data_IF_605009725831
#
_entry.id   IF_605009725831
#
_cell.length_a   1.000
_cell.length_b   1.000
_cell.length_c   1.000
_cell.angle_alpha   90.00
_cell.angle_beta   90.00
_cell.angle_gamma   90.00
#
_symmetry.space_group_name_H-M   'P 1'
#
loop_
_entity.id
_entity.type
_entity.pdbx_description
1 polymer ?
#
# COMPACT_ATOMS: atom_id res chain seq x y z
N UNK A 1 12.26 -31.64 -53.59
CA UNK A 1 12.42 -32.28 -52.27
C UNK A 1 12.00 -30.39 -51.35
N UNK A 2 12.25 -29.52 -51.57
CA UNK A 2 11.80 -28.81 -50.79
C UNK A 2 10.42 -28.31 -51.09
N UNK A 3 9.47 -28.41 -52.37
CA UNK A 3 8.06 -28.33 -52.37
C UNK A 3 7.44 -29.51 -51.42
N UNK A 4 8.06 -30.47 -51.76
CA UNK A 4 7.18 -31.91 -50.74
C UNK A 4 7.29 -31.28 -49.43
N UNK A 5 8.36 -30.71 -48.46
CA UNK A 5 8.52 -30.04 -47.46
C UNK A 5 7.41 -29.21 -46.64
N UNK A 6 7.95 -28.28 -47.83
CA UNK A 6 6.70 -27.16 -47.70
C UNK A 6 5.07 -27.34 -47.42
N UNK A 7 4.80 -28.52 -48.39
CA UNK A 7 3.36 -29.14 -48.10
C UNK A 7 2.95 -29.95 -47.24
N UNK A 8 4.02 -30.70 -46.71
CA UNK A 8 3.73 -31.58 -45.47
C UNK A 8 3.70 -30.36 -44.40
N UNK A 9 4.64 -29.85 -44.51
CA UNK A 9 4.80 -28.75 -42.92
C UNK A 9 2.84 -28.10 -42.85
N UNK A 10 2.67 -27.71 -44.16
CA UNK A 10 1.43 -26.77 -44.55
C UNK A 10 0.20 -27.45 -44.36
N UNK A 11 0.38 -28.96 -44.56
CA UNK A 11 -0.50 -29.81 -44.12
C UNK A 11 -0.74 -30.33 -42.84
N UNK A 12 0.52 -29.86 -42.21
CA UNK A 12 0.39 -30.29 -40.75
C UNK A 12 0.08 -28.92 -40.10
N UNK A 13 0.03 -27.86 -40.24
CA UNK A 13 0.22 -26.74 -39.49
C UNK A 13 -2.00 -26.58 -39.64
N UNK A 14 -2.64 -27.56 -40.44
CA UNK A 14 -3.56 -27.38 -40.67
C UNK A 14 -4.89 -28.60 -39.76
N UNK A 15 -4.23 -29.55 -39.00
CA UNK A 15 -4.48 -30.30 -38.71
C UNK A 15 -5.23 -29.49 -36.89
N UNK A 16 -5.96 -29.82 -36.58
CA UNK A 16 -6.76 -30.19 -34.90
C UNK A 16 -5.54 -30.09 -34.32
N UNK A 17 -5.11 -29.45 -33.28
CA UNK A 17 -3.77 -29.81 -32.33
C UNK A 17 -4.71 -30.50 -31.08
N UNK A 18 -3.85 -31.21 -30.59
CA UNK A 18 -4.36 -31.99 -29.22
C UNK A 18 -3.95 -30.81 -27.87
N UNK A 19 -3.19 -29.89 -28.19
CA UNK A 19 -3.13 -28.60 -27.04
C UNK A 19 -2.86 -27.34 -27.88
N UNK A 20 -2.97 -26.31 -27.26
CA UNK A 20 -2.87 -25.19 -28.09
C UNK A 20 -0.72 -24.97 -27.76
N UNK A 21 0.01 -25.86 -26.82
CA UNK A 21 1.36 -25.92 -26.93
C UNK A 21 1.66 -26.60 -28.29
N UNK A 22 1.17 -27.52 -28.68
CA UNK A 22 1.30 -28.31 -29.79
C UNK A 22 1.14 -27.47 -30.84
N UNK A 23 -0.07 -26.35 -31.41
CA UNK A 23 -0.64 -25.99 -32.19
C UNK A 23 0.98 -24.85 -32.47
N UNK A 24 1.12 -24.01 -31.31
CA UNK A 24 2.11 -23.15 -31.06
C UNK A 24 3.70 -23.30 -31.74
N UNK A 25 4.08 -24.67 -30.96
CA UNK A 25 4.76 -25.36 -31.59
C UNK A 25 5.49 -25.44 -33.56
N UNK A 26 3.79 -26.27 -33.72
CA UNK A 26 3.67 -25.85 -35.29
C UNK A 26 3.91 -25.30 -35.79
N UNK A 27 3.05 -24.03 -35.62
CA UNK A 27 3.00 -22.99 -36.37
C UNK A 27 4.63 -22.33 -36.72
N UNK A 28 5.28 -22.23 -35.40
CA UNK A 28 6.52 -21.65 -35.30
C UNK A 28 7.27 -22.42 -35.86
N UNK A 29 7.15 -23.94 -36.44
CA UNK A 29 7.68 -24.72 -37.18
C UNK A 29 7.52 -24.69 -38.65
N UNK A 30 6.30 -24.31 -38.90
CA UNK A 30 6.01 -23.60 -40.26
C UNK A 30 6.39 -22.32 -40.90
N UNK A 31 7.08 -21.66 -39.74
CA UNK A 31 7.39 -20.13 -40.09
C UNK A 31 6.16 -18.82 -40.15
N UNK A 32 5.20 -19.74 -39.58
CA UNK A 32 3.58 -18.88 -39.14
C UNK A 32 3.42 -18.09 -38.15
N UNK A 33 4.76 -17.40 -37.82
CA UNK A 33 5.20 -16.31 -36.16
C UNK A 33 3.91 -15.55 -35.70
N UNK A 34 2.88 -15.11 -36.97
CA UNK A 34 1.66 -14.02 -36.63
C UNK A 34 0.58 -15.12 -36.01
N UNK A 35 0.30 -15.97 -36.58
CA UNK A 35 -0.52 -17.57 -36.03
C UNK A 35 -0.10 -18.16 -34.90
N UNK A 36 0.92 -17.84 -34.79
CA UNK A 36 1.47 -18.94 -33.22
C UNK A 36 1.48 -17.56 -32.32
N UNK A 37 1.55 -16.74 -32.82
CA UNK A 37 1.38 -15.17 -31.47
C UNK A 37 -0.12 -15.28 -31.08
N UNK A 38 -0.88 -15.43 -32.19
CA UNK A 38 -2.82 -15.79 -32.05
C UNK A 38 -3.03 -16.55 -30.88
N UNK A 39 -2.19 -17.77 -31.37
CA UNK A 39 -2.31 -18.82 -30.31
C UNK A 39 -2.32 -18.62 -28.93
N UNK A 40 -0.79 -17.69 -28.74
CA UNK A 40 -0.39 -17.86 -27.11
C UNK A 40 -1.46 -16.46 -26.48
N UNK A 41 -1.91 -15.41 -27.86
CA UNK A 41 -2.64 -14.22 -26.64
C UNK A 41 -4.17 -14.51 -26.56
N UNK A 42 -4.91 -15.83 -27.41
CA UNK A 42 -5.97 -16.85 -26.83
C UNK A 42 -6.33 -17.27 -26.26
N UNK A 43 -4.75 -18.14 -25.50
CA UNK A 43 -4.64 -19.13 -24.85
C UNK A 43 -5.56 -18.54 -23.23
N UNK A 44 -6.44 -19.31 -22.78
CA UNK A 44 -6.56 -18.62 -21.65
C UNK A 44 -6.11 -18.92 -20.23
N UNK A 45 -5.66 -17.98 -19.28
CA UNK A 45 -4.84 -18.19 -18.10
C UNK A 45 -4.95 -19.51 -17.35
N UNK A 46 -4.24 -20.14 -17.14
CA UNK A 46 -4.11 -21.91 -16.45
C UNK A 46 -3.18 -22.48 -17.02
N UNK A 47 -3.42 -23.98 -17.18
CA UNK A 47 -2.71 -25.49 -17.15
C UNK A 47 -2.20 -25.08 -18.56
N UNK A 48 -3.02 -24.37 -19.70
CA UNK A 48 -2.54 -24.44 -21.15
C UNK A 48 -1.42 -23.87 -21.85
N UNK A 49 -1.83 -22.64 -20.91
CA UNK A 49 -0.94 -21.20 -20.88
C UNK A 49 0.52 -21.49 -20.81
N UNK A 50 0.35 -22.35 -19.11
CA UNK A 50 1.31 -23.06 -18.71
C UNK A 50 2.54 -24.13 -19.42
N UNK A 51 1.84 -24.68 -20.33
CA UNK A 51 2.32 -25.86 -21.20
C UNK A 51 2.78 -24.77 -22.23
N UNK A 52 2.80 -23.74 -22.53
CA UNK A 52 3.64 -23.23 -23.76
C UNK A 52 4.62 -22.34 -22.64
N UNK A 53 5.08 -21.89 -21.75
CA UNK A 53 5.63 -21.50 -21.00
C UNK A 53 6.98 -22.57 -20.99
N UNK A 54 6.79 -23.94 -20.48
CA UNK A 54 7.68 -24.77 -20.41
C UNK A 54 8.04 -25.15 -21.93
N UNK A 55 6.97 -24.93 -22.96
CA UNK A 55 7.88 -25.35 -24.43
C UNK A 55 8.61 -24.31 -24.39
N UNK A 56 9.16 -23.17 -24.23
CA UNK A 56 9.78 -22.40 -24.82
C UNK A 56 11.03 -22.41 -23.57
N UNK A 57 10.93 -22.51 -22.31
CA UNK A 57 11.95 -23.18 -21.71
C UNK A 57 12.72 -23.63 -21.58
N UNK A 58 12.27 -25.17 -22.15
CA UNK A 58 12.61 -26.25 -22.63
C UNK A 58 13.33 -26.61 -23.74
N UNK A 59 12.94 -25.50 -24.33
CA UNK A 59 13.54 -25.74 -26.18
C UNK A 59 14.87 -25.94 -26.53
N UNK A 60 15.93 -26.67 -26.94
CA UNK A 60 16.83 -27.40 -26.78
C UNK A 60 17.77 -26.05 -28.03
N UNK A 61 17.46 -24.88 -28.07
CA UNK A 61 17.91 -24.13 -29.15
C UNK A 61 17.30 -24.24 -30.97
N UNK A 62 16.74 -25.01 -31.25
CA UNK A 62 15.53 -25.23 -32.65
C UNK A 62 14.90 -24.27 -32.90
N UNK A 63 14.28 -23.08 -31.80
CA UNK A 63 12.95 -23.04 -32.24
C UNK A 63 14.02 -21.44 -32.46
N UNK A 64 15.31 -21.54 -31.61
CA UNK A 64 16.30 -20.11 -31.78
C UNK A 64 16.43 -19.49 -33.34
N UNK A 65 17.24 -21.09 -33.75
CA UNK A 65 17.75 -21.20 -34.49
C UNK A 65 17.26 -20.16 -36.24
N UNK A 66 15.45 -20.79 -35.68
CA UNK A 66 14.95 -20.74 -36.70
C UNK A 66 14.59 -18.98 -37.10
N UNK A 67 14.25 -18.74 -36.13
CA UNK A 67 14.10 -17.34 -35.42
C UNK A 67 15.16 -16.68 -35.98
N UNK A 68 15.97 -17.13 -35.63
CA UNK A 68 17.44 -15.74 -36.10
C UNK A 68 17.43 -15.58 -37.42
N UNK A 69 17.46 -17.31 -38.48
CA UNK A 69 17.08 -17.21 -39.82
C UNK A 69 15.85 -16.17 -40.12
N UNK A 70 15.33 -16.36 -39.67
CA UNK A 70 13.70 -15.44 -40.15
C UNK A 70 14.38 -14.24 -40.41
N UNK A 71 14.66 -13.99 -38.90
CA UNK A 71 14.88 -12.46 -38.74
C UNK A 71 15.96 -11.95 -39.61
N UNK A 72 17.18 -12.91 -39.95
CA UNK A 72 17.97 -12.02 -40.66
C UNK A 72 17.04 -12.31 -42.59
N UNK A 73 15.78 -12.54 -42.21
CA UNK A 73 15.57 -12.40 -44.02
C UNK A 73 14.46 -11.25 -44.21
N UNK A 74 14.06 -11.24 -42.53
CA UNK A 74 13.02 -9.89 -42.35
C UNK A 74 12.86 -9.12 -41.32
N UNK A 75 13.69 -8.07 -41.07
CA UNK A 75 14.43 -7.94 -39.88
C UNK A 75 13.37 -7.30 -39.37
N UNK A 76 11.94 -6.58 -40.09
CA UNK A 76 11.08 -5.37 -39.46
C UNK A 76 10.15 -6.45 -39.28
N UNK A 77 9.85 -7.80 -39.52
CA UNK A 77 9.39 -8.63 -38.91
C UNK A 77 8.47 -8.55 -37.40
N UNK A 78 7.86 -7.62 -36.99
CA UNK A 78 7.31 -7.46 -35.62
C UNK A 78 7.07 -8.87 -35.17
N UNK A 79 6.58 -9.75 -35.59
CA UNK A 79 5.78 -11.29 -35.10
C UNK A 79 7.20 -11.94 -34.72
N UNK A 80 8.16 -11.99 -35.55
CA UNK A 80 9.65 -12.75 -35.47
C UNK A 80 10.34 -11.93 -33.89
N UNK A 81 10.13 -10.35 -33.80
CA UNK A 81 10.82 -9.93 -32.72
C UNK A 81 10.25 -10.43 -31.68
N UNK A 82 8.66 -10.36 -31.49
CA UNK A 82 7.60 -10.90 -30.70
C UNK A 82 8.25 -12.54 -30.09
N UNK A 83 8.50 -13.40 -31.12
CA UNK A 83 9.15 -14.79 -30.42
C UNK A 83 10.51 -14.15 -30.18
N UNK A 84 11.20 -14.00 -30.29
CA UNK A 84 12.76 -13.66 -30.22
C UNK A 84 12.70 -13.05 -28.62
N UNK A 85 11.92 -11.80 -28.70
CA UNK A 85 11.81 -11.58 -27.18
C UNK A 85 10.93 -12.78 -26.24
N UNK A 86 10.28 -13.18 -26.25
CA UNK A 86 10.09 -14.35 -25.86
C UNK A 86 10.52 -15.53 -25.90
N UNK A 87 11.48 -15.92 -26.35
CA UNK A 87 12.13 -17.05 -26.14
C UNK A 87 13.39 -16.60 -25.18
N UNK A 88 14.09 -15.31 -25.44
CA UNK A 88 15.11 -14.83 -24.47
C UNK A 88 14.68 -14.55 -22.80
N UNK A 89 13.11 -14.32 -22.95
CA UNK A 89 12.63 -13.98 -21.62
C UNK A 89 12.57 -15.47 -20.85
N UNK A 90 11.74 -16.82 -21.49
CA UNK A 90 12.00 -17.73 -21.02
C UNK A 90 13.01 -18.20 -20.99
N UNK A 91 14.36 -17.99 -21.26
CA UNK A 91 15.44 -18.65 -21.02
C UNK A 91 16.26 -17.89 -19.55
N UNK A 92 16.10 -16.22 -20.32
CA UNK A 92 17.02 -15.64 -19.42
C UNK A 92 15.74 -14.81 -18.41
N UNK A 93 15.29 -13.72 -18.53
CA UNK A 93 14.42 -12.67 -17.81
C UNK A 93 14.15 -11.82 -18.72
N UNK A 94 13.05 -11.01 -18.37
CA UNK A 94 12.41 -10.07 -19.20
C UNK A 94 13.45 -8.86 -19.49
N UNK A 95 13.52 -8.61 -18.68
CA UNK A 95 15.11 -7.61 -18.35
C UNK A 95 16.05 -7.70 -19.77
N UNK A 96 16.70 -9.64 -19.83
CA UNK A 96 17.28 -9.48 -20.78
C UNK A 96 16.89 -9.19 -22.20
N UNK A 97 15.80 -9.80 -22.23
CA UNK A 97 14.61 -10.05 -23.65
C UNK A 97 14.28 -8.64 -23.79
N UNK A 98 14.02 -7.17 -22.80
CA UNK A 98 13.76 -5.90 -23.15
C UNK A 98 15.23 -5.50 -23.80
N UNK A 99 16.25 -5.77 -23.26
CA UNK A 99 17.84 -5.24 -23.81
C UNK A 99 17.87 -5.92 -25.44
N UNK A 100 17.75 -7.23 -25.61
CA UNK A 100 18.18 -7.61 -26.88
C UNK A 100 17.14 -7.29 -27.97
N UNK A 101 15.71 -6.63 -27.40
CA UNK A 101 14.54 -6.13 -28.19
C UNK A 101 15.09 -4.95 -28.83
N UNK A 102 15.69 -4.24 -27.98
CA UNK A 102 15.95 -2.59 -27.98
C UNK A 102 17.14 -2.86 -29.14
N UNK A 103 18.26 -3.65 -28.99
CA UNK A 103 19.41 -4.19 -29.99
C UNK A 103 18.60 -4.01 -31.32
N UNK A 104 17.75 -5.42 -31.91
CA UNK A 104 16.99 -5.00 -33.09
C UNK A 104 16.65 -3.78 -33.13
N UNK A 105 15.07 -3.29 -32.67
CA UNK A 105 14.67 -2.14 -32.88
C UNK A 105 16.03 -0.55 -33.20
N UNK A 106 17.06 -0.94 -32.97
CA UNK A 106 18.47 0.12 -32.90
C UNK A 106 18.77 -0.22 -34.94
N UNK A 107 18.29 -1.82 -35.25
CA UNK A 107 18.06 -1.59 -36.26
C UNK A 107 17.00 -1.16 -37.55
N UNK A 108 15.86 -1.21 -36.74
CA UNK A 108 14.42 -0.81 -37.31
C UNK A 108 13.64 -0.32 -35.93
N UNK A 109 13.68 0.59 -36.14
CA UNK A 109 12.59 2.01 -35.16
C UNK A 109 11.29 1.65 -35.63
N UNK A 110 10.78 0.79 -34.28
CA UNK A 110 9.25 0.79 -34.09
C UNK A 110 8.46 1.29 -32.58
N UNK A 111 7.67 2.49 -33.12
CA UNK A 111 6.96 3.24 -32.36
C UNK A 111 6.20 2.84 -31.39
N UNK A 112 5.91 1.82 -30.93
CA UNK A 112 5.19 1.29 -29.80
C UNK A 112 5.59 0.15 -29.24
N UNK A 113 6.00 -0.20 -28.04
CA UNK A 113 6.58 -1.32 -27.99
C UNK A 113 5.45 -2.08 -26.33
N UNK A 114 4.03 -1.25 -26.42
CA UNK A 114 3.39 -2.04 -25.71
C UNK A 114 3.08 -3.21 -25.68
N UNK A 115 2.79 -3.91 -26.94
CA UNK A 115 2.52 -5.35 -27.33
C UNK A 115 3.53 -5.88 -26.72
N UNK A 116 4.84 -5.66 -26.97
CA UNK A 116 5.98 -6.95 -26.83
C UNK A 116 5.62 -6.53 -25.02
N UNK A 117 5.97 -5.86 -24.50
CA UNK A 117 5.37 -6.05 -22.68
C UNK A 117 3.89 -7.11 -22.37
N UNK A 118 3.40 -6.79 -23.45
CA UNK A 118 2.16 -7.30 -22.76
C UNK A 118 1.93 -8.85 -23.10
N UNK A 119 2.86 -9.23 -24.22
CA UNK A 119 3.37 -10.69 -24.14
C UNK A 119 4.50 -11.36 -23.05
N UNK A 120 5.37 -10.47 -22.87
CA UNK A 120 6.15 -10.55 -21.80
C UNK A 120 5.53 -11.17 -20.20
N UNK A 121 4.26 -9.73 -19.91
CA UNK A 121 3.22 -10.24 -19.04
C UNK A 121 2.78 -11.73 -19.14
N UNK A 122 2.17 -11.73 -20.23
CA UNK A 122 1.25 -13.07 -20.77
C UNK A 122 2.30 -14.11 -20.12
N UNK A 123 3.66 -14.13 -20.43
CA UNK A 123 4.96 -15.13 -20.70
C UNK A 123 5.15 -15.35 -19.07
N UNK A 124 5.21 -14.44 -18.37
CA UNK A 124 5.77 -14.33 -17.04
C UNK A 124 4.60 -15.23 -16.11
N UNK A 125 3.34 -14.98 -16.66
CA UNK A 125 2.21 -15.94 -15.73
C UNK A 125 2.31 -17.25 -16.50
N UNK A 126 2.98 -17.73 -17.77
CA UNK A 126 3.18 -18.83 -18.40
C UNK A 126 3.92 -19.80 -17.61
N UNK A 127 5.35 -18.86 -16.83
CA UNK A 127 5.95 -19.65 -16.29
C UNK A 127 5.92 -19.97 -14.52
N UNK A 128 4.75 -19.36 -14.25
CA UNK A 128 4.76 -19.00 -13.10
C UNK A 128 5.96 -18.37 -12.17
N UNK A 129 5.71 -16.99 -12.96
CA UNK A 129 7.16 -15.93 -12.30
C UNK A 129 6.49 -14.90 -11.55
N UNK A 130 5.33 -14.82 -11.53
CA UNK A 130 3.74 -14.34 -10.94
C UNK A 130 4.59 -15.11 -9.31
N UNK A 131 5.14 -15.92 -9.41
CA UNK A 131 5.22 -16.77 -7.80
C UNK A 131 6.41 -15.76 -6.52
N UNK A 132 6.95 -14.93 -7.30
CA UNK A 132 8.19 -13.47 -6.92
C UNK A 132 6.90 -13.34 -5.31
N UNK A 133 6.12 -13.17 -5.76
CA UNK A 133 5.39 -12.48 -4.16
C UNK A 133 4.94 -13.58 -3.19
N UNK A 134 5.48 -14.08 -2.65
CA UNK A 134 4.98 -14.45 -1.94
C UNK A 134 3.58 -14.35 -1.09
N UNK A 135 2.54 -14.99 -1.17
CA UNK A 135 1.15 -14.29 -0.44
C UNK A 135 1.06 -14.17 1.23
N UNK A 136 0.59 -13.00 1.69
CA UNK A 136 0.90 -12.32 2.86
C UNK A 136 -0.46 -11.61 3.55
N UNK A 137 -0.58 -11.52 4.45
CA UNK A 137 -1.99 -10.90 5.26
C UNK A 137 -1.44 -9.52 5.03
N UNK A 138 -3.24 -9.50 4.86
CA UNK A 138 -3.21 -7.47 4.54
C UNK A 138 -2.40 -6.65 5.66
N UNK A 139 -2.15 -5.74 5.36
CA UNK A 139 -1.86 -4.78 5.94
C UNK A 139 -1.54 -3.45 5.36
N UNK A 140 -2.82 -2.66 5.77
CA UNK A 140 -3.10 -1.57 4.86
C UNK A 140 -3.66 -0.51 5.56
N UNK A 141 -3.23 0.88 5.13
CA UNK A 141 -3.77 1.89 5.94
C UNK A 141 -4.11 2.94 5.26
N UNK A 142 -5.73 3.27 4.99
CA UNK A 142 -6.01 4.55 4.23
C UNK A 142 -6.76 4.97 4.89
N UNK A 143 -7.38 6.25 4.00
CA UNK A 143 -8.10 7.50 4.25
C UNK A 143 -9.41 6.58 3.93
N UNK A 144 -10.62 6.80 4.44
CA UNK A 144 -12.20 6.43 3.52
C UNK A 144 -12.92 7.40 3.42
N UNK A 145 -14.22 7.13 3.00
CA UNK A 145 -15.27 8.10 2.34
C UNK A 145 -15.93 7.36 1.57
N UNK A 146 -17.46 7.75 2.31
CA UNK A 146 -18.75 6.73 1.72
C UNK A 146 -19.11 7.71 0.57
N UNK A 147 -19.52 6.55 -0.93
CA UNK A 147 -19.46 7.07 -2.01
C UNK A 147 -20.50 6.55 -2.32
N UNK A 148 -21.55 7.52 -3.38
CA UNK A 148 -23.01 7.19 -3.80
C UNK A 148 -22.53 6.06 -5.47
N UNK A 149 -21.80 7.11 -6.27
CA UNK A 149 -21.73 6.20 -7.51
C UNK A 149 -20.07 5.81 -7.41
N UNK A 150 -19.88 5.31 -8.68
CA UNK A 150 -18.49 4.32 -8.18
C UNK A 150 -18.85 3.97 -10.60
N UNK A 151 -17.91 4.52 -10.97
CA UNK A 151 -17.63 4.42 -12.02
C UNK A 151 -16.51 2.78 -12.09
N UNK A 152 -17.27 2.09 -12.37
CA UNK A 152 -16.40 0.96 -12.65
C UNK A 152 -15.23 0.76 -13.93
N UNK A 153 -15.14 1.15 -14.34
CA UNK A 153 -14.54 1.16 -15.74
C UNK A 153 -12.86 0.75 -15.29
N UNK A 154 -12.83 1.55 -14.24
CA UNK A 154 -11.14 2.10 -13.93
C UNK A 154 -11.03 1.46 -12.60
N UNK A 155 -11.43 -0.06 -11.92
CA UNK A 155 -11.68 -0.69 -10.81
C UNK A 155 -10.95 -1.84 -11.60
N UNK A 156 -9.80 -2.71 -10.83
CA UNK A 156 -9.22 -3.47 -11.18
C UNK A 156 -9.66 -4.67 -10.09
N UNK A 157 -10.29 -5.60 -10.53
CA UNK A 157 -10.68 -6.93 -10.31
C UNK A 157 -9.65 -8.04 -10.00
N UNK A 158 -9.80 -8.91 -8.61
CA UNK A 158 -8.62 -10.17 -8.85
C UNK A 158 -8.58 -11.03 -9.68
N UNK A 159 -9.59 -10.88 -10.25
CA UNK A 159 -10.10 -11.96 -11.33
C UNK A 159 -9.62 -11.09 -13.54
N UNK A 160 -9.29 -11.91 -13.87
CA UNK A 160 -9.18 -11.12 -15.60
C UNK A 160 -10.62 -10.56 -16.34
N UNK A 161 -11.13 -11.61 -15.89
CA UNK A 161 -13.04 -11.59 -16.29
C UNK A 161 -13.39 -10.70 -14.90
N UNK A 162 -14.28 -9.54 -15.30
CA UNK A 162 -14.67 -8.32 -14.73
C UNK A 162 -15.93 -9.04 -14.32
N UNK A 163 -16.44 -9.24 -12.79
CA UNK A 163 -17.14 -9.42 -12.35
C UNK A 163 -18.00 -8.06 -12.08
N UNK A 164 -19.72 -8.06 -12.64
CA UNK A 164 -19.89 -7.11 -12.08
C UNK A 164 -20.35 -6.65 -10.77
N UNK A 165 -20.03 -5.58 -10.17
CA UNK A 165 -20.07 -5.67 -8.88
C UNK A 165 -21.88 -4.91 -8.61
N UNK A 166 -22.11 -5.66 -8.15
CA UNK A 166 -23.33 -5.57 -7.48
C UNK A 166 -23.42 -4.93 -5.95
N UNK A 167 -23.50 -3.89 -5.22
CA UNK A 167 -24.07 -3.26 -4.40
C UNK A 167 -25.09 -4.53 -3.56
N UNK A 168 -24.81 -4.84 -2.48
CA UNK A 168 -26.02 -5.45 -1.61
C UNK A 168 -26.80 -4.33 -0.99
N UNK A 169 -28.39 -4.66 -0.86
CA UNK A 169 -29.05 -3.32 -0.37
C UNK A 169 -29.04 -2.52 1.02
N UNK A 170 -28.50 -3.11 1.71
CA UNK A 170 -27.96 -2.73 3.04
C UNK A 170 -26.84 -2.18 2.99
N UNK A 171 -25.66 -2.33 2.21
CA UNK A 171 -24.39 -2.05 2.35
C UNK A 171 -24.00 -0.45 1.32
N UNK A 172 -23.13 0.31 1.92
CA UNK A 172 -22.45 1.63 0.87
C UNK A 172 -21.09 1.44 0.52
N UNK A 173 -21.01 1.63 -0.69
CA UNK A 173 -19.45 1.71 -1.20
C UNK A 173 -18.82 2.91 -0.20
N UNK A 174 -17.41 2.29 0.35
CA UNK A 174 -16.46 3.24 0.53
C UNK A 174 -15.02 3.28 -0.81
N UNK A 175 -14.53 4.18 -0.78
CA UNK A 175 -13.50 4.50 -1.38
C UNK A 175 -12.35 4.80 -0.29
N UNK A 176 -11.43 3.86 -0.24
CA UNK A 176 -10.32 4.17 0.58
C UNK A 176 -8.86 4.64 -0.55
N UNK A 177 -8.52 5.65 -0.24
CA UNK A 177 -7.34 6.36 -0.75
C UNK A 177 -6.31 5.38 0.21
N UNK A 178 -5.66 4.81 -0.27
CA UNK A 178 -4.25 4.18 0.49
C UNK A 178 -3.24 4.53 0.83
N UNK A 179 -2.81 5.30 1.86
CA UNK A 179 -1.56 5.54 2.70
C UNK A 179 -0.63 4.94 2.45
N UNK A 180 -0.61 3.89 3.29
CA UNK A 180 0.35 2.92 3.50
C UNK A 180 0.35 1.72 3.29
N UNK A 181 1.15 0.23 2.62
CA UNK A 181 0.86 -0.83 2.48
C UNK A 181 2.10 -1.32 3.09
N UNK A 182 1.93 -2.95 3.82
CA UNK A 182 3.06 -3.92 3.67
C UNK A 182 3.13 -4.89 2.35
N UNK A 183 4.08 -4.61 1.74
CA UNK A 183 4.00 -5.72 0.74
C UNK A 183 4.72 -7.26 0.71
N UNK A 184 4.60 -7.16 1.68
CA UNK A 184 5.13 -8.56 2.43
C UNK A 184 6.63 -8.46 2.95
N UNK A 185 7.37 -7.36 2.67
CA UNK A 185 8.75 -7.38 3.29
C UNK A 185 8.98 -6.26 3.90
N UNK A 186 8.36 -4.79 3.33
CA UNK A 186 7.78 -3.93 4.43
C UNK A 186 7.37 -2.77 3.96
N UNK A 187 6.92 -1.87 5.02
CA UNK A 187 5.74 -1.29 4.71
C UNK A 187 5.89 -0.10 3.60
N UNK A 188 5.47 0.22 2.50
CA UNK A 188 5.33 1.47 1.29
C UNK A 188 4.48 2.32 1.54
N UNK A 189 4.85 3.93 1.28
CA UNK A 189 4.07 4.60 1.69
C UNK A 189 3.84 5.90 0.43
N UNK A 190 2.41 6.02 0.17
CA UNK A 190 2.27 7.34 -0.66
C UNK A 190 3.04 8.25 -1.11
N UNK A 191 3.61 8.80 -1.73
CA UNK A 191 3.27 7.96 -3.45
C UNK A 191 3.47 6.80 -4.06
N UNK A 192 3.12 5.49 -4.45
CA UNK A 192 3.57 4.59 -4.61
C UNK A 192 3.91 4.58 -6.19
N UNK A 193 4.71 5.72 -6.51
CA UNK A 193 5.48 5.89 -7.66
C UNK A 193 6.64 4.76 -8.48
N UNK A 194 7.44 3.76 -7.20
CA UNK A 194 7.76 2.71 -7.87
C UNK A 194 7.52 1.41 -7.59
N UNK A 195 5.57 1.48 -7.55
CA UNK A 195 5.38 0.39 -7.96
C UNK A 195 4.79 0.52 -9.36
N UNK A 196 5.66 -1.15 -9.93
CA UNK A 196 5.58 -1.41 -10.94
C UNK A 196 4.30 -2.68 -11.04
N UNK A 197 3.55 -2.18 -12.00
CA UNK A 197 2.52 -3.64 -12.21
C UNK A 197 2.49 -3.56 -13.63
N UNK A 198 2.23 -5.63 -14.04
CA UNK A 198 2.01 -5.54 -15.26
C UNK A 198 1.23 -5.05 -15.90
N UNK A 199 1.00 -5.20 -17.19
CA UNK A 199 0.03 -4.80 -18.17
C UNK A 199 -1.25 -5.39 -17.86
N UNK A 200 -1.07 -7.22 -18.04
CA UNK A 200 -1.64 -8.05 -18.29
C UNK A 200 -1.57 -8.73 -16.59
N UNK A 201 -2.96 -8.99 -16.20
CA UNK A 201 -3.54 -9.26 -15.19
C UNK A 201 -2.98 -8.06 -13.81
N UNK A 202 -3.25 -7.40 -14.52
CA UNK A 202 -2.61 -6.16 -12.94
C UNK A 202 -3.45 -5.76 -12.09
N UNK A 203 -5.04 -6.19 -11.92
CA UNK A 203 -5.73 -6.66 -10.65
C UNK A 203 -5.18 -7.59 -9.85
N UNK A 204 -4.81 -8.65 -10.19
CA UNK A 204 -4.57 -9.87 -9.67
C UNK A 204 -3.02 -9.26 -9.15
N UNK A 205 -2.43 -8.85 -9.86
CA UNK A 205 -0.41 -8.79 -9.02
C UNK A 205 -0.60 -7.51 -7.68
N UNK A 206 -1.88 -6.45 -8.18
CA UNK A 206 -2.22 -5.56 -7.28
C UNK A 206 -2.78 -6.27 -5.91
N UNK A 207 -3.45 -6.51 -6.08
CA UNK A 207 -4.24 -7.73 -5.09
C UNK A 207 -3.20 -8.32 -4.04
N UNK A 208 -2.01 -8.69 -4.92
CA UNK A 208 -1.35 -10.05 -4.18
C UNK A 208 0.08 -8.90 -3.51
N UNK A 209 0.32 -7.69 -3.85
CA UNK A 209 0.77 -6.65 -3.20
C UNK A 209 0.16 -6.12 -1.81
N UNK A 210 -0.65 -6.07 -2.09
CA UNK A 210 -2.16 -5.35 -0.84
C UNK A 210 -2.12 -7.08 -0.10
N UNK A 211 -1.80 -7.92 -0.40
CA UNK A 211 -2.05 -9.14 0.90
C UNK A 211 -3.69 -9.40 0.59
N UNK A 212 -4.50 -8.63 -0.35
CA UNK A 212 -5.64 -8.70 -0.47
C UNK A 212 -5.87 -10.07 -1.31
N UNK A 213 -5.62 -10.80 -1.83
CA UNK A 213 -5.80 -12.15 -1.77
C UNK A 213 -6.11 -13.25 -0.91
N UNK A 214 -5.19 -12.86 -0.08
CA UNK A 214 -5.21 -14.01 1.50
C UNK A 214 -6.51 -12.84 2.87
N UNK A 215 -6.99 -11.64 2.48
CA UNK A 215 -7.55 -11.39 3.21
C UNK A 215 -8.44 -9.99 2.73
N UNK A 216 -9.10 -9.79 2.02
CA UNK A 216 -9.38 -8.10 1.49
C UNK A 216 -10.81 -7.59 2.18
N UNK A 217 -10.69 -8.07 3.94
CA UNK A 217 -11.33 -7.58 4.87
C UNK A 217 -10.83 -6.07 5.72
N UNK A 218 -11.06 -5.37 5.67
CA UNK A 218 -11.12 -3.93 6.19
C UNK A 218 -12.16 -3.35 7.36
N UNK A 219 -11.38 -2.86 8.10
CA UNK A 219 -12.26 -1.62 9.32
C UNK A 219 -12.43 -0.52 8.74
N UNK A 220 -13.17 -0.24 8.70
CA UNK A 220 -13.84 1.62 8.48
C UNK A 220 -14.19 2.36 10.03
N UNK A 221 -13.46 3.04 10.59
CA UNK A 221 -13.32 3.31 11.66
C UNK A 221 -13.45 5.27 11.72
N UNK A 222 -14.61 5.76 12.82
CA UNK A 222 -14.21 6.85 12.94
C UNK A 222 -14.59 7.33 14.60
N UNK A 223 -13.71 8.26 15.25
CA UNK A 223 -13.79 8.75 16.29
C UNK A 223 -15.27 9.48 16.81
N UNK A 224 -15.47 9.55 17.51
CA UNK A 224 -16.51 10.06 18.36
C UNK A 224 -15.90 11.32 18.63
N UNK A 225 -16.76 12.64 18.85
CA UNK A 225 -16.09 13.88 19.83
C UNK A 225 -16.01 13.48 21.13
N UNK A 226 -16.35 12.72 21.73
CA UNK A 226 -15.85 11.93 22.93
C UNK A 226 -15.07 10.87 23.27
N UNK A 227 -14.16 10.94 21.66
CA UNK A 227 -13.02 10.23 21.75
C UNK A 227 -13.39 8.66 21.33
N UNK A 228 -14.87 8.16 21.75
CA UNK A 228 -14.50 7.22 20.91
C UNK A 228 -14.51 6.40 19.91
N UNK A 229 -14.08 5.09 19.57
CA UNK A 229 -13.77 4.73 18.21
C UNK A 229 -15.09 3.72 18.04
N UNK A 230 -15.56 3.69 17.04
CA UNK A 230 -16.78 3.29 16.05
C UNK A 230 -16.04 2.52 15.08
N UNK A 231 -16.34 1.35 14.41
CA UNK A 231 -15.65 0.41 13.13
C UNK A 231 -16.84 -0.28 12.23
N UNK A 232 -16.50 -0.17 11.24
CA UNK A 232 -17.60 -1.08 10.76
C UNK A 232 -16.59 -2.15 9.80
N UNK A 233 -17.20 -3.09 9.54
CA UNK A 233 -16.46 -4.25 8.63
C UNK A 233 -16.77 -3.96 7.12
N UNK A 234 -15.61 -3.52 6.39
CA UNK A 234 -16.09 -3.61 4.89
C UNK A 234 -15.33 -4.62 4.04
N UNK A 235 -16.14 -5.18 2.47
CA UNK A 235 -14.88 -5.88 2.09
C UNK A 235 -14.58 -5.55 1.14
N UNK A 236 -13.31 -5.32 0.21
CA UNK A 236 -12.45 -4.52 -0.68
C UNK A 236 -13.20 -5.92 -1.94
N UNK A 237 -13.92 -5.25 -2.67
CA UNK A 237 -14.10 -5.70 -4.03
C UNK A 237 -13.22 -4.96 -5.17
N UNK A 238 -12.73 -3.88 -5.20
CA UNK A 238 -11.70 -4.00 -6.64
C UNK A 238 -10.75 -3.08 -5.58
N UNK A 239 -9.72 -2.71 -6.56
CA UNK A 239 -8.46 -1.99 -6.64
C UNK A 239 -8.32 -1.04 -7.39
N UNK A 240 -7.18 0.23 -7.34
CA UNK A 240 -7.35 0.94 -8.42
C UNK A 240 -5.98 1.78 -8.27
N UNK A 241 -4.89 2.29 -9.64
CA UNK A 241 -3.71 2.55 -9.60
C UNK A 241 -3.49 3.36 -10.47
N UNK A 242 -3.40 4.97 -9.91
CA UNK A 242 -3.83 6.25 -10.82
C UNK A 242 -2.97 7.18 -10.15
N UNK A 243 -1.74 7.90 -11.07
CA UNK A 243 -0.90 8.64 -10.49
C UNK A 243 -0.08 8.37 -9.29
N UNK A 244 0.39 7.23 -9.08
CA UNK A 244 1.09 6.84 -7.94
C UNK A 244 0.17 6.63 -6.84
N UNK A 245 -1.26 6.76 -6.58
CA UNK A 245 -1.98 6.37 -5.50
C UNK A 245 -2.63 5.16 -5.59
N UNK A 246 -3.21 4.56 -4.58
CA UNK A 246 -3.64 3.45 -5.07
C UNK A 246 -4.91 3.88 -3.84
N UNK A 247 -6.08 3.23 -4.50
CA UNK A 247 -7.33 3.70 -3.99
C UNK A 247 -7.96 2.01 -4.10
N UNK A 248 -8.84 1.49 -3.12
CA UNK A 248 -9.79 0.29 -2.81
C UNK A 248 -11.11 0.67 -2.58
N UNK A 249 -12.29 0.01 -3.28
CA UNK A 249 -13.17 0.03 -2.98
C UNK A 249 -13.86 -1.06 -2.46
N UNK A 250 -14.43 -1.24 -1.16
CA UNK A 250 -15.13 -1.84 -0.11
C UNK A 250 -16.40 -1.63 -0.48
N UNK A 251 -17.11 -2.47 0.36
CA UNK A 251 -18.71 -2.44 0.10
C UNK A 251 -18.78 -2.90 1.76
N UNK A 252 -19.26 -2.50 2.66
CA UNK A 252 -19.51 -2.45 4.15
C UNK A 252 -20.95 -1.64 4.47
N UNK A 253 -21.12 -1.80 5.89
CA UNK A 253 -22.63 -1.62 6.18
C UNK A 253 -21.92 0.53 6.44
N UNK A 254 -23.12 1.00 6.58
CA UNK A 254 -22.90 1.97 6.92
C UNK A 254 -22.12 2.56 8.02
N UNK A 255 -21.51 3.28 8.54
CA UNK A 255 -21.20 4.04 9.85
C UNK A 255 -22.43 5.13 10.20
N UNK A 256 -22.73 5.09 11.46
CA UNK A 256 -23.81 5.84 12.22
C UNK A 256 -23.12 6.93 11.39
N UNK A 257 -24.15 7.90 10.59
CA UNK A 257 -23.51 9.04 10.77
C UNK A 257 -24.42 9.74 11.99
N UNK A 258 -23.62 9.95 12.98
CA UNK A 258 -24.39 11.04 14.32
C UNK A 258 -23.33 12.21 13.61
N UNK A 259 -24.41 13.05 14.08
CA UNK A 259 -23.80 14.70 14.42
C UNK A 259 -22.73 15.31 15.32
N UNK A 260 -22.20 13.86 15.68
CA UNK A 260 -21.08 14.09 16.37
C UNK A 260 -19.85 13.29 16.24
N UNK A 261 -19.66 12.94 14.72
CA UNK A 261 -18.47 12.52 14.47
C UNK A 261 -17.38 13.89 14.67
N UNK A 262 -15.89 13.80 14.78
CA UNK A 262 -14.90 14.39 14.45
C UNK A 262 -14.53 14.90 13.59
N UNK A 263 -14.92 14.08 12.88
CA UNK A 263 -14.11 13.90 11.48
C UNK A 263 -15.44 13.78 10.19
N UNK A 264 -15.68 14.74 8.65
CA UNK A 264 -16.22 13.68 7.94
C UNK A 264 -15.76 12.94 6.95
N UNK A 265 -14.30 12.64 7.29
CA UNK A 265 -13.31 10.97 6.99
C UNK A 265 -13.12 10.36 7.96
N UNK A 266 -12.94 9.21 7.76
CA UNK A 266 -12.79 7.49 8.02
C UNK A 266 -11.30 7.34 7.97
N UNK A 267 -11.02 6.48 9.05
CA UNK A 267 -9.46 5.90 8.63
C UNK A 267 -10.15 4.05 8.36
N UNK A 268 -9.33 3.97 7.23
CA UNK A 268 -9.62 2.15 6.86
C UNK A 268 -8.25 1.82 7.05
N UNK A 269 -8.25 0.54 7.68
CA UNK A 269 -7.03 -0.47 8.04
C UNK A 269 -7.79 -1.98 7.86
N UNK A 270 -7.05 -2.20 7.23
CA UNK A 270 -6.77 -4.07 7.79
C UNK A 270 -6.75 -4.45 9.45
N UNK A 271 -7.35 -5.70 9.65
CA UNK A 271 -7.34 -6.19 10.92
C UNK A 271 -5.53 -6.28 11.56
N UNK A 272 -4.78 -6.75 10.36
CA UNK A 272 -3.40 -6.79 11.04
C UNK A 272 -2.58 -5.98 9.96
N UNK A 273 -2.96 -4.84 9.81
CA UNK A 273 -2.47 -3.51 9.89
C UNK A 273 -1.89 -2.81 11.44
N UNK A 274 -2.42 -2.54 12.35
CA UNK A 274 -1.87 -1.77 13.40
C UNK A 274 -2.49 -2.92 14.54
N UNK A 275 -1.36 -2.33 15.56
CA UNK A 275 -2.47 -3.00 17.23
C UNK A 275 -2.11 -1.40 17.91
N UNK A 276 -3.96 -1.40 18.15
CA UNK A 276 -3.76 -0.24 19.41
C UNK A 276 -2.92 -0.19 20.61
N UNK A 277 -2.29 1.24 20.91
CA UNK A 277 -1.43 1.30 21.94
C UNK A 277 -2.40 1.87 23.00
N UNK A 278 -2.64 1.20 24.14
CA UNK A 278 -3.41 1.60 25.67
C UNK A 278 -2.91 1.72 26.42
N UNK A 279 -2.14 2.91 26.61
CA UNK A 279 -0.83 2.97 28.03
C UNK A 279 -2.16 3.07 29.11
N UNK A 280 -1.72 2.42 30.21
CA UNK A 280 -2.20 3.01 31.36
C UNK A 280 -1.76 4.43 31.49
N UNK A 281 -3.07 5.32 32.19
CA UNK A 281 -2.81 6.47 32.35
C UNK A 281 -2.47 6.43 33.96
N UNK A 282 -1.94 7.79 34.88
CA UNK A 282 -1.73 7.85 35.82
C UNK A 282 -1.63 9.86 35.91
N UNK A 283 -1.69 9.88 37.25
CA UNK A 283 -1.59 11.42 36.98
C UNK A 283 -0.12 12.15 37.54
N UNK A 284 0.04 13.57 36.90
CA UNK A 284 1.18 13.82 37.13
C UNK A 284 1.81 13.84 39.06
N UNK A 285 0.47 13.96 39.50
CA UNK A 285 1.33 13.51 41.08
C UNK A 285 1.62 12.37 41.37
N UNK A 286 1.08 11.13 40.92
CA UNK A 286 1.60 9.85 40.92
C UNK A 286 3.15 9.58 40.60
N UNK A 287 2.85 10.23 39.44
CA UNK A 287 4.39 10.43 38.11
C UNK A 287 5.39 11.03 39.05
N UNK A 288 4.93 12.66 39.79
CA UNK A 288 6.13 12.91 40.48
C UNK A 288 6.95 11.94 41.78
N UNK A 289 6.02 11.58 41.94
CA UNK A 289 6.24 10.30 43.12
C UNK A 289 7.16 9.50 42.80
N UNK A 290 7.02 8.59 41.37
CA UNK A 290 8.20 8.03 41.13
C UNK A 290 9.64 8.63 40.11
N UNK A 291 8.95 9.56 39.57
CA UNK A 291 10.02 10.16 38.74
C UNK A 291 9.84 11.71 39.41
N UNK A 292 10.62 12.12 40.22
CA UNK A 292 10.47 13.63 40.60
C UNK A 292 11.24 15.00 39.62
N UNK A 293 12.23 14.16 39.08
CA UNK A 293 13.32 14.82 38.78
C UNK A 293 12.53 15.33 37.22
N UNK A 294 12.17 14.35 36.55
CA UNK A 294 11.30 14.36 34.81
C UNK A 294 10.18 15.57 35.07
N UNK A 295 9.30 15.06 36.23
CA UNK A 295 8.30 16.03 36.43
C UNK A 295 9.01 17.64 36.81
N UNK A 296 10.26 18.01 37.35
CA UNK A 296 10.68 19.11 37.22
C UNK A 296 11.19 19.67 35.77
N UNK A 297 11.33 18.53 35.42
CA UNK A 297 11.83 19.20 33.62
C UNK A 297 10.52 19.61 32.83
N UNK A 298 9.63 18.65 33.27
CA UNK A 298 8.67 18.92 32.37
C UNK A 298 7.38 20.29 32.96
N UNK A 299 7.56 20.43 33.93
CA UNK A 299 6.53 21.27 34.37
C UNK A 299 6.88 23.22 33.67
N UNK A 300 8.56 23.67 33.79
CA UNK A 300 8.34 25.06 33.04
C UNK A 300 8.22 24.89 32.02
N UNK A 301 8.27 23.73 31.20
CA UNK A 301 8.18 23.99 29.30
C UNK A 301 6.50 24.31 29.44
N UNK A 302 5.97 23.00 29.81
CA UNK A 302 4.48 22.85 30.04
C UNK A 302 3.92 24.69 30.51
N UNK A 303 4.27 25.22 31.57
CA UNK A 303 3.85 26.50 31.81
C UNK A 303 3.99 27.24 30.80
N UNK A 304 5.56 27.36 30.16
CA UNK A 304 6.13 28.14 28.66
C UNK A 304 5.11 27.91 27.38
N UNK A 305 5.38 26.77 27.64
CA UNK A 305 4.30 26.48 25.77
C UNK A 305 2.78 27.41 26.13
N UNK A 306 1.72 26.85 27.55
CA UNK A 306 0.56 27.75 27.39
C UNK A 306 0.51 28.79 27.74
N UNK A 307 1.67 29.06 28.37
CA UNK A 307 1.44 30.77 27.97
C UNK A 307 1.89 31.17 26.63
N UNK A 308 2.73 30.96 25.90
CA UNK A 308 3.16 31.07 24.53
C UNK A 308 2.10 31.32 23.55
N UNK A 309 0.73 29.72 23.96
CA UNK A 309 0.27 29.75 22.87
C UNK A 309 -1.41 30.54 23.64
N UNK A 310 -1.12 31.50 24.31
CA UNK A 310 -1.88 32.40 24.61
C UNK A 310 -3.09 31.65 25.65
N UNK A 311 -2.95 30.54 26.31
CA UNK A 311 -3.70 29.49 27.05
C UNK A 311 -3.34 29.70 28.68
N UNK A 312 -2.77 30.41 29.34
CA UNK A 312 -2.44 31.04 30.28
C UNK A 312 -3.50 30.68 31.57
N UNK A 313 -5.14 31.10 30.87
CA UNK A 313 -6.18 30.88 31.65
C UNK A 313 -6.52 29.66 31.70
N UNK A 314 -5.58 28.27 31.32
CA UNK A 314 -5.88 27.10 31.67
C UNK A 314 -4.91 26.83 33.07
N UNK A 315 -3.91 27.91 33.13
CA UNK A 315 -2.97 27.47 34.87
C UNK A 315 -3.67 28.46 35.68
N UNK A 316 -3.80 27.52 36.93
CA UNK A 316 -4.77 28.14 38.46
C UNK A 316 -3.40 29.42 38.25
N UNK A 317 -4.52 30.82 38.40
CA UNK A 317 -3.87 31.64 39.47
C UNK A 317 -2.58 31.80 40.52
N UNK A 318 -2.65 30.65 41.12
CA UNK A 318 -1.73 30.18 41.97
C UNK A 318 0.42 29.68 41.42
N UNK A 319 -0.58 28.94 40.06
CA UNK A 319 0.95 28.19 39.21
C UNK A 319 1.68 29.56 38.47
N UNK A 320 1.01 30.61 38.07
CA UNK A 320 1.02 31.89 37.38
C UNK A 320 2.54 32.70 37.86
N UNK A 321 2.97 32.70 39.27
CA UNK A 321 3.59 33.43 40.18
C UNK A 321 5.50 32.86 39.40
N UNK A 322 6.60 33.48 39.33
CA UNK A 322 7.86 33.27 38.72
C UNK A 322 8.90 32.57 39.68
N UNK A 323 8.45 32.45 40.99
CA UNK A 323 9.61 31.76 42.09
C UNK A 323 9.76 30.04 42.32
N UNK A 324 10.61 30.33 42.46
CA UNK A 324 11.30 28.56 42.29
C UNK A 324 10.48 28.11 43.30
N UNK A 325 9.85 28.23 44.89
CA UNK A 325 8.67 28.07 45.33
C UNK A 325 7.42 27.47 45.01
N UNK A 326 7.15 27.62 43.93
CA UNK A 326 6.05 27.54 42.90
C UNK A 326 6.13 26.21 42.19
N UNK A 327 6.87 25.30 41.98
CA UNK A 327 7.01 23.77 41.20
C UNK A 327 6.12 23.39 42.05
N UNK A 328 5.67 23.31 43.50
CA UNK A 328 4.80 22.35 44.52
C UNK A 328 3.65 22.97 44.19
N UNK A 329 3.60 24.16 43.94
CA UNK A 329 2.24 25.16 43.91
C UNK A 329 1.94 24.69 42.16
N UNK A 330 2.35 24.69 41.32
CA UNK A 330 1.81 23.82 40.22
C UNK A 330 1.62 22.99 39.76
N UNK A 331 2.59 21.82 41.05
CA UNK A 331 2.10 20.13 40.88
C UNK A 331 0.89 19.69 41.48
N UNK A 332 0.50 21.31 42.86
CA UNK A 332 -0.44 20.55 43.23
C UNK A 332 -1.84 20.94 42.34
N UNK A 333 -1.91 21.87 41.44
CA UNK A 333 -3.06 22.70 40.82
C UNK A 333 -3.06 21.51 39.86
N UNK A 334 -2.31 21.00 38.70
CA UNK A 334 -2.17 20.13 38.33
C UNK A 334 -2.26 18.59 38.48
N UNK A 335 -2.09 18.59 39.94
CA UNK A 335 -1.89 16.89 40.43
C UNK A 335 -2.85 15.88 39.60
N UNK A 336 -3.99 16.46 39.62
CA UNK A 336 -5.16 15.02 38.54
C UNK A 336 -4.76 15.21 36.47
N UNK A 337 -3.90 15.83 36.23
CA UNK A 337 -3.82 16.17 34.78
C UNK A 337 -3.32 14.67 34.07
N UNK A 338 -3.75 13.64 33.72
CA UNK A 338 -3.72 12.37 33.04
C UNK A 338 -2.55 12.45 32.42
N UNK A 339 -1.36 11.91 32.76
CA UNK A 339 -0.41 11.32 31.97
C UNK A 339 -0.36 9.86 31.60
N UNK A 340 0.17 9.89 30.35
CA UNK A 340 0.76 7.89 29.45
C UNK A 340 1.85 8.25 29.33
N UNK A 341 2.69 7.45 30.16
CA UNK A 341 3.76 7.55 29.83
C UNK A 341 4.22 5.89 29.08
N UNK A 342 4.85 6.56 27.93
CA UNK A 342 5.28 5.19 26.69
C UNK A 342 6.59 5.78 25.90
N UNK A 343 6.82 4.50 25.71
CA UNK A 343 8.16 4.54 24.39
C UNK A 343 7.59 5.06 23.04
N UNK A 344 7.70 6.28 22.65
CA UNK A 344 7.72 6.12 21.59
C UNK A 344 9.31 6.57 20.47
N UNK A 345 10.33 6.84 21.30
CA UNK A 345 11.22 7.21 20.20
C UNK A 345 11.79 6.43 20.25
N UNK A 346 12.02 4.55 20.76
CA UNK A 346 12.78 3.75 20.34
C UNK A 346 13.46 3.93 21.76
N UNK A 347 14.28 4.69 22.32
CA UNK A 347 15.03 4.90 23.45
C UNK A 347 14.94 4.38 24.67
N UNK A 348 13.95 3.16 24.93
CA UNK A 348 13.73 2.24 26.18
C UNK A 348 13.75 3.50 26.94
N UNK A 349 13.23 4.79 26.89
CA UNK A 349 12.75 5.84 28.05
C UNK A 349 10.96 5.66 27.82
N UNK A 350 10.87 6.21 28.78
CA UNK A 350 9.10 6.50 28.10
C UNK A 350 8.97 8.15 27.89
N UNK A 351 8.23 8.43 26.99
CA UNK A 351 7.85 9.82 26.85
C UNK A 351 6.08 10.12 27.74
N UNK A 352 6.49 11.33 27.90
CA UNK A 352 5.10 11.31 29.05
C UNK A 352 4.10 12.37 28.17
N UNK A 353 2.90 11.60 27.64
CA UNK A 353 1.85 12.08 26.83
C UNK A 353 0.93 13.07 27.85
N UNK A 354 0.50 13.88 27.64
CA UNK A 354 -0.17 14.62 28.64
C UNK A 354 -1.53 15.25 27.68
N UNK A 355 -2.63 14.46 28.44
CA UNK A 355 -3.96 15.01 27.65
C UNK A 355 -4.21 16.46 28.37
N UNK A 356 -4.85 17.66 28.33
CA UNK A 356 -5.49 18.52 28.44
C UNK A 356 -6.49 18.62 27.93
N UNK A 357 -8.04 19.16 29.00
CA UNK A 357 -9.44 19.21 28.20
C UNK A 357 -9.63 21.00 28.34
N UNK A 358 -9.26 21.41 26.71
CA UNK A 358 -9.82 22.91 26.61
C UNK A 358 -11.46 22.64 26.37
N UNK A 359 -12.62 23.20 27.10
CA UNK A 359 -13.49 23.76 26.43
C UNK A 359 -14.31 22.37 26.15
N UNK A 360 -13.93 21.32 27.36
CA UNK A 360 -13.99 19.91 26.70
C UNK A 360 -13.74 18.95 25.44
N UNK A 361 -12.77 19.75 24.30
CA UNK A 361 -12.04 19.27 23.56
C UNK A 361 -10.59 18.64 24.28
N UNK A 362 -9.79 18.21 23.97
CA UNK A 362 -9.03 16.59 24.36
C UNK A 362 -7.86 17.60 23.24
N UNK A 363 -6.94 18.09 24.20
CA UNK A 363 -5.69 18.58 23.62
C UNK A 363 -4.09 17.82 23.83
N UNK A 364 -3.41 17.37 22.90
CA UNK A 364 -2.14 16.78 23.61
C UNK A 364 -0.45 17.22 23.23
N UNK A 365 -0.16 17.08 24.56
CA UNK A 365 1.07 17.41 24.66
C UNK A 365 2.05 16.21 25.08
N UNK A 366 3.10 16.19 24.39
CA UNK A 366 4.12 14.86 24.16
C UNK A 366 5.76 15.81 24.93
N UNK A 367 6.11 14.81 25.71
CA UNK A 367 7.65 15.18 26.30
C UNK A 367 8.33 14.04 26.35
N UNK A 368 9.72 14.33 26.02
CA UNK A 368 10.86 13.73 25.89
C UNK A 368 10.73 13.26 27.84
N UNK A 369 11.72 11.68 27.84
CA UNK A 369 12.32 11.73 29.40
C UNK A 369 13.41 12.88 29.71
N UNK A 370 13.85 13.82 28.62
CA UNK A 370 14.92 14.62 29.10
C UNK A 370 13.32 15.89 29.51
N UNK A 371 12.47 15.71 29.74
CA UNK A 371 11.28 17.34 30.03
C UNK A 371 11.54 18.20 28.47
N UNK A 372 12.14 18.05 27.71
CA UNK A 372 11.84 18.62 26.06
C UNK A 372 10.57 18.30 25.82
N UNK A 373 9.66 19.37 25.47
CA UNK A 373 8.54 19.47 24.54
C UNK A 373 8.64 18.57 23.11
N UNK A 374 8.15 17.90 23.02
CA UNK A 374 8.35 16.63 21.09
C UNK A 374 7.37 16.95 20.42
N UNK A 375 5.88 17.61 20.44
CA UNK A 375 4.89 17.63 19.98
C UNK A 375 3.81 18.46 20.88
N UNK A 376 3.28 19.28 20.44
CA UNK A 376 2.43 20.01 20.74
C UNK A 376 0.80 20.39 19.78
N UNK A 377 -0.01 20.30 20.34
CA UNK A 377 -1.62 20.94 19.47
C UNK A 377 -1.79 21.83 20.35
N UNK A 378 -1.39 22.28 20.78
CA UNK A 378 -1.13 24.07 21.25
C UNK A 378 -0.33 24.83 20.56
N UNK A 379 0.62 24.67 20.17
CA UNK A 379 1.53 25.84 19.03
C UNK A 379 1.83 24.55 17.33
N UNK A 380 2.69 23.97 17.38
CA UNK A 380 3.36 23.61 16.50
C UNK A 380 2.65 22.52 15.30
N UNK A 381 1.46 22.14 16.09
CA UNK A 381 0.19 20.98 15.77
C UNK A 381 -1.19 21.13 15.86
N UNK A 382 -1.19 22.81 15.99
CA UNK A 382 -2.48 23.50 16.67
C UNK A 382 -3.64 23.04 16.12
N UNK A 383 -3.36 23.06 14.59
CA UNK A 383 -4.57 22.58 13.77
C UNK A 383 -5.05 21.34 13.12
N UNK A 384 -4.70 20.69 14.29
CA UNK A 384 -4.61 18.36 14.27
C UNK A 384 -4.73 18.19 15.67
N UNK A 385 -5.42 16.85 15.43
CA UNK A 385 -5.61 16.63 16.90
C UNK A 385 -4.97 14.64 17.07
N UNK A 386 -4.04 14.69 17.86
CA UNK A 386 -3.65 13.12 18.01
C UNK A 386 -4.64 12.44 18.33
N UNK A 387 -5.35 11.57 18.20
CA UNK A 387 -6.39 10.70 18.38
C UNK A 387 -6.41 8.91 18.69
N UNK A 388 -5.36 8.39 18.75
CA UNK A 388 -4.68 7.45 18.80
C UNK A 388 -3.20 7.24 18.74
N UNK A 389 -2.78 5.84 19.70
CA UNK A 389 -1.36 5.64 19.33
C UNK A 389 -1.10 3.79 18.69
N UNK A 390 -0.21 3.88 17.81
CA UNK A 390 -0.80 2.28 17.38
C UNK A 390 1.11 1.69 17.16
N UNK A 391 1.10 0.64 16.96
CA UNK A 391 1.93 -0.21 16.47
C UNK A 391 1.60 -0.86 15.45
N UNK A 392 3.10 -0.67 14.39
CA UNK A 392 2.81 -1.21 13.22
C UNK A 392 3.22 -2.62 12.92
N UNK A 393 3.68 -3.12 14.15
CA UNK A 393 4.19 -4.78 14.49
C UNK A 393 5.78 -4.84 13.32
N UNK A 394 6.45 -3.58 12.97
CA UNK A 394 7.29 -4.03 11.83
C UNK A 394 8.91 -3.59 12.89
N UNK A 395 8.74 -3.90 14.61
CA UNK A 395 10.23 -3.12 15.53
C UNK A 395 10.65 -2.16 15.44
N UNK A 396 9.79 -1.45 15.31
CA UNK A 396 9.86 0.31 15.38
C UNK A 396 9.23 0.97 16.37
N UNK A 397 10.02 2.03 16.56
CA UNK A 397 8.73 3.04 17.47
C UNK A 397 7.10 3.12 17.21
N UNK A 398 6.04 2.75 17.87
CA UNK A 398 5.51 3.01 17.53
C UNK A 398 4.92 4.48 17.03
N UNK A 399 3.62 4.81 16.04
CA UNK A 399 3.19 6.05 15.23
C UNK A 399 1.67 6.27 15.90
N UNK A 400 1.83 7.71 16.01
CA UNK A 400 0.73 8.81 16.31
C UNK A 400 -0.16 9.14 15.06
N UNK A 401 -1.53 8.25 15.62
CA UNK A 401 -2.48 8.55 14.00
C UNK A 401 -3.01 9.71 14.34
N UNK A 402 -2.72 11.05 13.51
CA UNK A 402 -3.26 12.50 13.96
C UNK A 402 -4.21 12.48 12.76
N UNK A 403 -5.37 13.28 13.65
CA UNK A 403 -6.42 13.69 12.18
C UNK A 403 -6.28 15.01 12.30
N UNK A 404 -6.10 15.08 10.78
CA UNK A 404 -6.32 16.90 10.02
C UNK A 404 -7.52 16.65 9.55
N UNK A 405 -8.17 18.41 9.59
CA UNK A 405 -8.94 18.76 8.89
C UNK A 405 -9.43 17.86 7.77
N UNK A 406 -8.75 17.30 6.35
CA UNK A 406 -8.88 16.44 5.70
C UNK A 406 -8.78 15.02 5.55
N UNK A 407 -7.79 14.59 6.54
CA UNK A 407 -7.57 13.23 6.38
C UNK A 407 -6.98 12.54 8.07
N UNK A 408 -6.66 11.78 7.95
CA UNK A 408 -5.87 11.01 8.77
C UNK A 408 -4.41 10.40 8.74
N UNK A 409 -3.34 10.87 9.49
CA UNK A 409 -1.98 11.05 8.96
C UNK A 409 -1.15 10.08 10.24
N UNK A 410 -0.30 9.31 9.53
CA UNK A 410 0.82 8.87 10.47
C UNK A 410 1.90 9.28 10.69
N UNK A 411 2.32 9.84 12.40
CA UNK A 411 3.80 10.21 12.31
C UNK A 411 4.43 9.37 13.10
N UNK A 412 5.63 8.89 12.56
CA UNK A 412 6.64 8.36 13.06
C UNK A 412 7.80 9.19 13.96
N UNK A 413 8.37 8.88 15.12
CA UNK A 413 9.78 9.71 15.51
C UNK A 413 11.06 9.62 14.58
N UNK A 414 11.28 10.53 14.28
CA UNK A 414 12.32 10.37 13.19
C UNK A 414 13.82 10.89 14.09
N UNK A 415 14.74 9.61 14.03
CA UNK A 415 15.78 10.06 14.98
C UNK A 415 16.86 11.38 14.72
N UNK A 416 16.62 11.06 12.66
CA UNK A 416 17.61 12.02 12.27
C UNK A 416 16.89 13.81 12.31
N UNK A 417 15.59 13.53 12.38
CA UNK A 417 14.90 14.86 12.15
C UNK A 417 14.82 15.31 13.37
N UNK A 418 15.04 14.88 14.43
CA UNK A 418 14.84 14.79 16.09
C UNK A 418 12.99 15.18 16.27
N UNK A 419 12.08 14.45 15.47
CA UNK A 419 10.64 14.86 15.44
C UNK A 419 9.86 14.01 14.64
N UNK A 420 8.45 14.43 14.71
CA UNK A 420 7.34 13.20 14.51
C UNK A 420 7.55 13.94 12.69
N UNK A 421 7.58 12.71 12.17
CA UNK A 421 7.05 12.91 10.50
C UNK A 421 6.51 11.87 9.90
#
# INVERSE_FOLDING_TARGET
VIQLHAQVTQAQSKKTWASPSSSILAHLIDGRWGDALVVFQNTPIGTQLHGIGELLKTDSGRLWERMEAALKVNPDDQDIQAWGTLMVAAKQDSTQAIAWLQKQQQLSPSADNSRFYQLLDLLDIALDKESLISSHLSKIIGNSQQVENVNLVDWLQPTHQAIPLQLEPDKVWYEVQVSAFHDGKRWQYQPFSNLQLPTVARGKQLWRYLGLDTDSRIQVTVWTQEGRQESRIASVKAASFREGVIYLLAAGEALPLTSTAQSTHSLAHTETALRWLDPNSTSLWELNQREPEWIAAILPVLKQELVDSGREAIIPTSAQSEDDSNLQSILKDLANWSVRPIDLTGNNQPEAVLTIYENRQPRTLIFADTGELIYSEFSQDASTSLTAIADLEDGKPPVLLINDPSSYRLKRWSVEGKGFE
#
